data_IF_181393037758
#
_entry.id   IF_181393037758
#
_cell.length_a   1.000
_cell.length_b   1.000
_cell.length_c   1.000
_cell.angle_alpha   90.00
_cell.angle_beta   90.00
_cell.angle_gamma   90.00
#
_symmetry.space_group_name_H-M   'P 1'
#
loop_
_entity.id
_entity.type
_entity.pdbx_description
1 polymer ?
#
# COMPACT_ATOMS: atom_id res chain seq x y z
N UNK A 1 -16.24 -28.89 -22.10
CA UNK A 1 -17.31 -27.96 -21.88
C UNK A 1 -16.33 -26.46 -22.49
N UNK A 2 -17.29 -25.87 -22.87
CA UNK A 2 -16.65 -24.36 -23.88
C UNK A 2 -16.76 -23.73 -22.58
N UNK A 3 -16.24 -22.59 -22.03
CA UNK A 3 -16.39 -21.42 -21.61
C UNK A 3 -16.61 -20.35 -22.08
N UNK A 4 -17.13 -19.48 -22.02
CA UNK A 4 -16.77 -17.80 -21.63
C UNK A 4 -15.82 -17.46 -20.85
N UNK A 5 -15.52 -17.18 -20.19
CA UNK A 5 -14.72 -16.93 -18.95
C UNK A 5 -13.58 -17.74 -18.56
N UNK A 6 -12.39 -17.34 -18.62
CA UNK A 6 -11.42 -18.13 -18.45
C UNK A 6 -11.43 -18.50 -16.81
N UNK A 7 -11.27 -19.97 -16.84
CA UNK A 7 -11.52 -20.79 -15.27
C UNK A 7 -10.07 -21.35 -15.02
N UNK A 8 -9.35 -21.14 -13.90
CA UNK A 8 -8.55 -21.52 -13.08
C UNK A 8 -8.63 -23.21 -12.87
N UNK A 9 -7.01 -23.87 -13.19
CA UNK A 9 -7.04 -24.90 -12.11
C UNK A 9 -7.43 -24.71 -10.79
N UNK A 10 -8.03 -25.64 -10.29
CA UNK A 10 -8.65 -26.24 -9.05
C UNK A 10 -10.21 -25.49 -8.42
N UNK A 11 -10.35 -24.29 -9.44
CA UNK A 11 -11.84 -24.12 -9.42
C UNK A 11 -13.04 -24.80 -9.31
N UNK A 12 -13.87 -24.57 -8.26
CA UNK A 12 -15.41 -25.44 -7.84
C UNK A 12 -16.46 -25.09 -8.97
N UNK A 13 -16.93 -25.83 -9.57
CA UNK A 13 -18.18 -25.21 -10.60
C UNK A 13 -19.61 -26.12 -10.23
N UNK A 14 -20.57 -25.29 -10.50
CA UNK A 14 -21.93 -26.43 -10.74
C UNK A 14 -22.52 -26.20 -11.90
N UNK A 15 -22.93 -27.00 -12.34
CA UNK A 15 -23.25 -27.15 -14.11
C UNK A 15 -24.77 -26.70 -14.13
N UNK A 16 -25.31 -26.39 -15.10
CA UNK A 16 -26.82 -26.04 -14.96
C UNK A 16 -27.07 -26.28 -16.37
N UNK A 17 -27.73 -27.21 -16.83
CA UNK A 17 -27.59 -27.23 -18.42
C UNK A 17 -29.65 -26.90 -18.89
N UNK A 18 -29.68 -26.76 -19.80
CA UNK A 18 -31.46 -25.76 -20.05
C UNK A 18 -32.19 -27.31 -20.92
N UNK A 19 -33.18 -27.18 -20.85
CA UNK A 19 -34.43 -28.04 -20.91
C UNK A 19 -34.05 -28.82 -22.14
N UNK A 20 -33.60 -30.47 -21.88
CA UNK A 20 -33.39 -31.27 -22.84
C UNK A 20 -31.98 -32.12 -23.41
N UNK A 21 -31.28 -31.64 -22.15
CA UNK A 21 -29.65 -31.77 -22.72
C UNK A 21 -29.55 -32.67 -21.05
N UNK A 22 -28.99 -33.40 -20.53
CA UNK A 22 -28.84 -34.13 -20.00
C UNK A 22 -29.00 -33.46 -17.95
N UNK A 23 -30.23 -34.14 -17.31
CA UNK A 23 -30.20 -33.87 -16.41
C UNK A 23 -29.33 -34.02 -14.89
N UNK A 24 -28.79 -35.29 -15.48
CA UNK A 24 -27.81 -36.04 -14.40
C UNK A 24 -26.61 -34.82 -14.21
N UNK A 25 -26.23 -34.10 -14.12
CA UNK A 25 -25.09 -33.36 -14.19
C UNK A 25 -26.17 -32.46 -13.30
N UNK A 26 -27.30 -31.77 -13.68
CA UNK A 26 -27.88 -30.58 -13.21
C UNK A 26 -28.65 -31.54 -11.54
N UNK A 27 -27.80 -30.57 -10.65
CA UNK A 27 -27.93 -30.87 -8.93
C UNK A 27 -27.02 -31.90 -8.58
N UNK A 28 -25.95 -32.36 -9.18
CA UNK A 28 -24.85 -32.34 -8.70
C UNK A 28 -24.39 -31.87 -7.98
N UNK A 29 -23.19 -32.33 -6.47
CA UNK A 29 -22.68 -31.43 -5.85
C UNK A 29 -21.94 -30.66 -6.83
N UNK A 30 -21.20 -29.46 -6.04
CA UNK A 30 -20.17 -28.91 -6.79
C UNK A 30 -18.96 -29.30 -7.20
N UNK A 31 -18.55 -29.05 -8.07
CA UNK A 31 -17.34 -30.43 -9.08
C UNK A 31 -16.37 -29.28 -9.48
N UNK A 32 -14.97 -29.98 -9.09
CA UNK A 32 -13.32 -29.27 -9.61
C UNK A 32 -12.98 -29.49 -10.55
N UNK A 33 -12.43 -28.47 -11.09
CA UNK A 33 -11.69 -28.31 -12.58
C UNK A 33 -9.83 -28.71 -12.00
N UNK A 34 -10.37 -29.92 -12.54
CA UNK A 34 -9.38 -31.18 -12.68
C UNK A 34 -7.84 -30.56 -13.52
N UNK A 35 -8.57 -30.19 -14.85
CA UNK A 35 -7.12 -29.44 -16.01
C UNK A 35 -8.09 -28.47 -16.50
N UNK A 36 -7.55 -27.10 -16.90
CA UNK A 36 -7.72 -26.39 -17.94
C UNK A 36 -6.84 -26.78 -19.54
N UNK A 37 -7.63 -26.93 -20.29
CA UNK A 37 -6.91 -27.60 -21.60
C UNK A 37 -6.71 -25.94 -22.56
N UNK A 38 -7.27 -25.19 -22.60
CA UNK A 38 -7.27 -23.89 -23.16
C UNK A 38 -7.89 -22.91 -22.73
N UNK A 39 -8.53 -21.56 -23.68
CA UNK A 39 -9.15 -20.68 -23.22
C UNK A 39 -10.55 -20.88 -23.10
N UNK A 40 -10.96 -21.92 -23.87
CA UNK A 40 -12.34 -22.36 -23.58
C UNK A 40 -12.17 -23.73 -23.31
N UNK A 41 -11.88 -24.26 -23.04
CA UNK A 41 -11.87 -25.92 -23.02
C UNK A 41 -11.34 -26.10 -21.27
N UNK A 42 -12.17 -27.05 -20.61
CA UNK A 42 -11.78 -27.46 -19.14
C UNK A 42 -12.43 -29.12 -18.95
N UNK A 43 -11.60 -29.59 -17.64
CA UNK A 43 -12.16 -31.01 -17.38
C UNK A 43 -13.05 -30.87 -15.84
N UNK A 44 -13.58 -31.95 -15.39
CA UNK A 44 -14.33 -32.08 -14.41
C UNK A 44 -14.14 -32.95 -13.57
N UNK A 45 -13.24 -33.94 -13.96
CA UNK A 45 -13.00 -35.77 -13.54
C UNK A 45 -13.71 -36.46 -15.14
N UNK A 46 -14.27 -37.91 -14.17
CA UNK A 46 -14.75 -38.39 -15.16
C UNK A 46 -16.35 -38.48 -14.99
N UNK A 47 -16.87 -38.78 -16.04
CA UNK A 47 -18.60 -38.75 -16.28
C UNK A 47 -18.56 -39.99 -17.22
N UNK A 48 -18.17 -40.66 -17.37
CA UNK A 48 -18.56 -42.35 -17.66
C UNK A 48 -19.67 -42.86 -17.09
N UNK A 49 -19.96 -43.27 -15.96
CA UNK A 49 -21.11 -43.33 -15.51
C UNK A 49 -22.10 -42.83 -15.85
N UNK A 50 -22.27 -41.45 -16.63
CA UNK A 50 -23.73 -40.61 -16.87
C UNK A 50 -23.81 -41.60 -18.68
N UNK A 51 -25.18 -40.69 -18.58
CA UNK A 51 -24.86 -40.89 -20.28
C UNK A 51 -24.60 -40.10 -20.98
N UNK A 52 -24.79 -40.73 -22.57
CA UNK A 52 -23.49 -40.47 -23.32
C UNK A 52 -24.10 -38.57 -23.58
N UNK A 53 -23.23 -37.72 -23.65
CA UNK A 53 -23.15 -35.94 -23.77
C UNK A 53 -23.98 -36.30 -25.55
N UNK A 54 -25.08 -35.31 -25.20
CA UNK A 54 -25.62 -34.81 -26.48
C UNK A 54 -25.50 -33.26 -26.73
N UNK A 55 -25.49 -32.49 -27.73
CA UNK A 55 -25.29 -31.10 -27.83
C UNK A 55 -26.69 -30.32 -27.09
N UNK A 56 -26.41 -29.39 -26.72
CA UNK A 56 -26.88 -28.36 -26.44
C UNK A 56 -26.33 -27.11 -25.19
N UNK A 57 -27.53 -26.55 -24.95
CA UNK A 57 -26.73 -25.13 -24.17
C UNK A 57 -27.06 -25.54 -23.20
N UNK A 58 -25.88 -25.02 -22.37
CA UNK A 58 -25.89 -24.69 -20.96
C UNK A 58 -24.84 -24.30 -20.38
N UNK A 59 -24.96 -23.82 -19.03
CA UNK A 59 -24.06 -23.24 -18.38
C UNK A 59 -22.91 -23.40 -16.97
N UNK A 60 -22.15 -22.77 -16.44
CA UNK A 60 -21.76 -23.30 -15.63
C UNK A 60 -21.30 -22.35 -14.61
N UNK A 61 -21.65 -22.14 -13.36
CA UNK A 61 -21.14 -21.45 -12.67
C UNK A 61 -20.47 -22.02 -11.55
N UNK A 62 -19.14 -20.87 -11.24
CA UNK A 62 -18.76 -20.90 -10.52
C UNK A 62 -19.03 -21.17 -8.96
N UNK A 63 -18.31 -21.57 -8.42
CA UNK A 63 -18.75 -22.03 -6.92
C UNK A 63 -17.77 -21.86 -5.70
N UNK A 64 -17.58 -20.21 -5.39
CA UNK A 64 -16.27 -20.21 -4.33
C UNK A 64 -16.51 -20.74 -3.44
N UNK A 65 -15.66 -21.50 -2.75
CA UNK A 65 -15.44 -22.07 -1.81
C UNK A 65 -14.73 -21.67 -0.61
N UNK A 66 -15.34 -21.57 0.65
CA UNK A 66 -14.79 -20.90 1.46
C UNK A 66 -13.43 -21.66 2.03
N UNK A 67 -12.69 -20.43 2.30
CA UNK A 67 -10.75 -20.83 2.90
C UNK A 67 -10.82 -20.48 4.22
N UNK A 68 -10.05 -21.67 4.71
CA UNK A 68 -9.81 -21.11 6.30
C UNK A 68 -8.22 -20.46 6.19
N UNK A 69 -8.70 -19.50 6.50
CA UNK A 69 -6.98 -19.16 6.98
C UNK A 69 -6.46 -18.77 8.45
N UNK A 70 -5.24 -19.06 9.06
CA UNK A 70 -5.14 -18.82 10.18
C UNK A 70 -3.50 -18.28 10.34
N UNK A 71 -4.28 -17.22 11.09
CA UNK A 71 -2.66 -16.21 11.79
C UNK A 71 -1.73 -16.59 12.76
N UNK A 72 -0.40 -16.12 12.90
CA UNK A 72 0.20 -16.26 13.82
C UNK A 72 -0.02 -15.13 14.83
N UNK A 73 0.24 -15.90 16.23
CA UNK A 73 0.58 -14.94 17.24
C UNK A 73 1.25 -13.72 16.91
N UNK A 74 1.07 -12.31 17.33
CA UNK A 74 2.03 -11.53 17.55
C UNK A 74 3.53 -11.21 17.69
N UNK A 75 3.57 -12.46 18.78
CA UNK A 75 5.09 -12.74 19.24
C UNK A 75 5.66 -13.76 18.52
N UNK A 76 5.32 -14.39 17.46
CA UNK A 76 5.41 -15.36 16.84
C UNK A 76 6.17 -14.58 15.83
N UNK A 77 5.32 -13.73 14.74
CA UNK A 77 5.05 -13.37 13.45
C UNK A 77 6.18 -12.38 14.05
N UNK A 78 6.63 -11.69 15.25
CA UNK A 78 7.58 -10.67 14.80
C UNK A 78 8.64 -11.45 15.02
N UNK A 79 9.49 -12.57 15.56
CA UNK A 79 10.68 -12.61 15.43
C UNK A 79 10.56 -14.02 13.66
N UNK A 80 9.29 -14.46 13.16
CA UNK A 80 9.53 -15.31 12.23
C UNK A 80 8.34 -14.29 11.05
N UNK A 81 8.46 -13.76 10.53
CA UNK A 81 7.41 -12.63 9.44
C UNK A 81 6.97 -12.96 8.78
N UNK A 82 5.62 -13.44 7.80
CA UNK A 82 5.21 -13.73 6.82
C UNK A 82 5.11 -12.21 6.11
N UNK A 83 5.83 -12.11 5.07
CA UNK A 83 5.49 -10.29 4.41
C UNK A 83 4.62 -10.72 3.27
N UNK A 84 4.17 -9.30 2.96
CA UNK A 84 3.35 -9.61 2.06
C UNK A 84 3.90 -7.98 1.14
N UNK A 85 3.86 -8.27 0.07
CA UNK A 85 4.60 -7.54 -1.08
C UNK A 85 3.61 -6.32 -1.22
N UNK A 86 4.28 -4.94 -1.26
CA UNK A 86 2.82 -3.84 -1.08
C UNK A 86 3.65 -3.10 -2.78
N UNK A 87 4.88 -3.38 -2.72
CA UNK A 87 5.59 -2.78 -4.34
C UNK A 87 6.32 -4.20 -4.71
N UNK A 88 6.53 -4.54 -5.82
CA UNK A 88 7.32 -5.94 -6.20
C UNK A 88 9.00 -5.45 -6.16
N UNK A 89 9.03 -4.23 -6.66
CA UNK A 89 10.72 -3.45 -7.05
C UNK A 89 10.90 -3.22 -5.27
N UNK A 90 10.77 -3.83 -3.88
CA UNK A 90 10.78 -3.29 -3.25
C UNK A 90 10.79 -4.74 -2.10
N UNK A 91 10.52 -5.59 -2.73
CA UNK A 91 10.57 -6.60 -1.71
C UNK A 91 11.61 -7.34 -0.84
N UNK A 92 12.48 -7.41 -1.72
CA UNK A 92 13.76 -7.34 -0.43
C UNK A 92 14.36 -6.65 0.65
N UNK A 93 13.60 -5.07 0.42
CA UNK A 93 13.47 -4.38 1.52
C UNK A 93 12.88 -4.54 2.91
N UNK A 94 11.24 -5.99 2.46
CA UNK A 94 10.61 -5.61 3.97
C UNK A 94 11.68 -6.27 5.02
N UNK A 95 12.25 -6.86 5.13
CA UNK A 95 13.21 -7.48 6.30
C UNK A 95 13.52 -6.27 7.02
N UNK A 96 14.60 -5.68 5.90
CA UNK A 96 15.73 -4.45 6.34
C UNK A 96 14.35 -3.36 7.08
N UNK A 97 12.80 -2.88 6.82
CA UNK A 97 11.86 -2.39 6.56
C UNK A 97 11.22 -2.77 8.02
N UNK A 98 10.79 -3.90 8.53
CA UNK A 98 10.80 -4.39 9.93
C UNK A 98 11.51 -4.43 10.45
N UNK A 99 12.86 -5.10 10.60
CA UNK A 99 13.94 -4.81 11.42
C UNK A 99 14.12 -3.11 12.13
N UNK A 100 14.04 -2.17 10.82
CA UNK A 100 14.12 -0.38 11.63
C UNK A 100 12.63 -0.45 12.10
N UNK A 101 11.89 -0.58 11.69
CA UNK A 101 9.99 -0.45 12.94
C UNK A 101 10.59 -1.11 14.50
N UNK A 102 10.83 -2.14 14.47
CA UNK A 102 11.59 -2.98 15.54
C UNK A 102 12.92 -1.94 16.45
N UNK A 103 13.97 -1.71 15.91
CA UNK A 103 14.55 -0.31 16.29
C UNK A 103 13.98 0.89 16.76
N UNK A 104 13.17 0.90 15.99
CA UNK A 104 12.19 2.26 16.27
C UNK A 104 11.51 2.33 17.79
N UNK A 105 10.73 1.07 17.99
CA UNK A 105 10.17 0.60 19.00
C UNK A 105 11.12 0.45 20.57
N UNK A 106 12.14 -0.45 19.90
CA UNK A 106 13.04 -0.28 20.83
C UNK A 106 13.67 1.16 21.35
N UNK A 107 14.01 1.68 20.41
CA UNK A 107 14.36 3.44 20.76
C UNK A 107 13.23 3.81 22.04
N UNK A 108 12.08 3.64 21.02
CA UNK A 108 11.44 4.59 21.98
C UNK A 108 10.62 3.92 23.72
N UNK A 109 11.23 2.90 23.70
CA UNK A 109 11.44 1.97 25.19
C UNK A 109 12.22 2.02 26.36
N UNK A 110 13.48 3.44 25.97
CA UNK A 110 14.66 3.77 26.72
C UNK A 110 14.14 4.07 28.02
N UNK A 111 12.92 5.09 27.75
CA UNK A 111 12.27 5.91 28.73
C UNK A 111 11.44 5.16 29.79
N UNK A 112 11.16 4.09 29.52
CA UNK A 112 10.21 3.48 30.93
C UNK A 112 9.28 3.12 30.46
N UNK A 113 8.81 3.52 28.61
CA UNK A 113 6.96 3.56 28.10
C UNK A 113 6.99 4.66 28.07
N UNK A 114 7.06 5.80 28.19
CA UNK A 114 7.10 7.13 27.95
C UNK A 114 8.01 8.63 27.05
N UNK A 115 8.53 7.04 26.69
CA UNK A 115 10.03 7.50 25.41
C UNK A 115 9.11 7.76 24.12
N UNK A 116 10.08 8.69 23.52
CA UNK A 116 9.82 9.83 22.13
C UNK A 116 10.35 9.20 21.50
N UNK A 117 10.20 9.45 20.31
CA UNK A 117 11.19 9.09 18.80
C UNK A 117 12.07 10.24 18.78
N UNK A 118 13.02 9.74 17.56
CA UNK A 118 13.94 10.49 17.20
C UNK A 118 13.23 11.93 17.00
N UNK A 119 14.41 12.29 17.20
CA UNK A 119 14.07 13.93 16.80
C UNK A 119 14.18 13.91 15.22
N UNK A 120 13.84 14.91 15.01
CA UNK A 120 13.23 15.08 13.58
C UNK A 120 14.69 15.69 12.80
N UNK A 121 15.20 14.49 11.58
CA UNK A 121 16.91 14.76 11.05
C UNK A 121 17.91 15.20 12.46
N UNK A 122 17.39 14.01 13.05
CA UNK A 122 18.97 14.37 13.91
C UNK A 122 19.76 12.57 13.82
N UNK A 123 20.56 13.17 12.90
CA UNK A 123 21.53 11.76 11.82
C UNK A 123 22.16 10.80 13.41
N UNK A 124 22.44 11.82 14.34
CA UNK A 124 22.81 11.02 15.80
C UNK A 124 21.60 9.91 15.94
N UNK A 125 20.22 10.32 16.27
CA UNK A 125 19.47 9.28 17.05
C UNK A 125 19.07 8.40 15.67
N UNK A 126 18.99 8.75 14.47
CA UNK A 126 18.80 7.88 13.19
C UNK A 126 19.43 6.59 12.83
N UNK A 127 21.00 6.87 13.33
CA UNK A 127 22.18 6.29 13.45
C UNK A 127 22.09 5.06 15.07
N UNK A 128 21.72 5.18 16.10
CA UNK A 128 20.97 4.92 17.27
C UNK A 128 20.03 3.93 16.91
N UNK A 129 18.97 4.37 15.81
CA UNK A 129 17.72 3.10 15.86
C UNK A 129 17.84 2.77 14.42
N UNK A 130 19.09 2.95 13.53
CA UNK A 130 20.19 1.82 12.62
C UNK A 130 20.40 0.65 13.52
N UNK A 131 21.32 1.07 14.35
CA UNK A 131 22.15 0.33 15.39
C UNK A 131 20.92 -0.51 16.46
N UNK A 132 20.14 -0.36 17.03
CA UNK A 132 19.18 -1.02 17.43
C UNK A 132 18.59 -1.85 16.29
N UNK A 133 18.18 -1.42 15.17
CA UNK A 133 17.64 -2.59 14.45
C UNK A 133 18.29 -3.76 13.88
N UNK A 134 20.19 -3.39 13.74
CA UNK A 134 20.98 -4.78 13.52
C UNK A 134 21.29 -5.30 14.69
N UNK A 135 20.59 -4.68 15.96
CA UNK A 135 21.13 -5.58 17.47
C UNK A 135 19.41 -6.63 17.83
N UNK A 136 18.95 -5.95 16.99
CA UNK A 136 17.14 -6.60 17.07
C UNK A 136 17.33 -7.86 15.70
N UNK A 137 18.06 -7.84 15.28
CA UNK A 137 18.16 -9.17 14.05
C UNK A 137 16.86 -9.65 13.46
N UNK A 138 16.59 -8.90 12.53
CA UNK A 138 15.96 -9.72 11.27
C UNK A 138 17.24 -10.68 10.68
N UNK A 139 17.93 -11.59 11.32
CA UNK A 139 19.23 -12.35 11.64
C UNK A 139 18.61 -13.69 12.59
N UNK A 140 18.14 -13.61 13.44
CA UNK A 140 17.60 -14.54 14.09
C UNK A 140 16.85 -15.67 13.08
N UNK A 141 17.63 -16.75 12.56
CA UNK A 141 17.64 -17.91 12.33
C UNK A 141 16.06 -18.50 11.63
N UNK A 142 14.79 -17.95 11.46
CA UNK A 142 13.93 -18.09 11.22
C UNK A 142 13.71 -17.51 9.60
N UNK A 143 13.63 -18.41 8.82
CA UNK A 143 12.89 -17.94 7.55
C UNK A 143 12.09 -17.39 7.16
N UNK A 144 12.26 -16.03 6.81
CA UNK A 144 11.15 -15.00 6.48
C UNK A 144 10.60 -15.72 5.58
N UNK A 145 8.76 -15.33 5.34
CA UNK A 145 8.59 -16.07 4.17
C UNK A 145 7.64 -15.04 3.66
N UNK A 146 7.43 -14.96 1.96
CA UNK A 146 7.10 -14.20 0.78
C UNK A 146 6.11 -14.83 0.67
N UNK A 147 4.42 -13.99 0.59
CA UNK A 147 3.04 -14.36 0.13
C UNK A 147 3.49 -14.23 -1.11
N UNK A 148 3.32 -14.86 -2.09
CA UNK A 148 3.32 -15.13 -3.10
C UNK A 148 1.45 -15.26 -3.93
N UNK A 149 0.93 -14.23 -4.28
CA UNK A 149 -0.29 -14.45 -4.86
C UNK A 149 -0.20 -14.67 -6.11
N UNK A 150 1.09 -14.78 -7.04
CA UNK A 150 1.84 -15.62 -8.26
C UNK A 150 1.00 -16.84 -8.78
N UNK A 151 0.50 -16.75 -9.77
CA UNK A 151 -0.13 -18.14 -10.59
C UNK A 151 1.07 -18.86 -10.49
N UNK A 152 0.66 -20.10 -10.90
CA UNK A 152 1.92 -21.18 -10.86
C UNK A 152 2.58 -20.92 -11.89
N UNK A 153 3.79 -21.04 -12.32
CA UNK A 153 4.09 -20.61 -13.73
C UNK A 153 5.06 -18.91 -13.57
N UNK A 154 4.53 -17.99 -13.01
CA UNK A 154 5.44 -16.65 -12.89
C UNK A 154 6.51 -16.79 -12.52
N UNK A 155 7.94 -16.81 -13.52
CA UNK A 155 9.36 -16.43 -12.54
C UNK A 155 9.22 -15.26 -11.61
N UNK A 156 9.97 -15.15 -10.45
CA UNK A 156 9.62 -14.22 -9.38
C UNK A 156 10.00 -13.27 -10.02
N UNK A 157 9.95 -12.43 -9.46
CA UNK A 157 10.54 -11.32 -9.78
C UNK A 157 12.25 -10.96 -9.61
N UNK A 158 13.39 -10.31 -10.46
CA UNK A 158 14.37 -10.10 -10.08
C UNK A 158 14.61 -9.78 -8.65
N UNK A 159 15.92 -10.08 -8.13
CA UNK A 159 16.15 -9.55 -6.60
C UNK A 159 16.81 -8.11 -6.72
N UNK A 160 15.46 -7.59 -5.77
CA UNK A 160 15.93 -5.96 -5.92
C UNK A 160 16.72 -6.21 -4.90
N UNK A 161 17.42 -4.53 -4.86
CA UNK A 161 18.61 -4.44 -3.69
C UNK A 161 17.49 -4.13 -2.05
N UNK A 162 18.51 -4.70 -1.03
CA UNK A 162 17.65 -4.44 -0.08
C UNK A 162 17.52 -3.14 0.66
N UNK A 163 16.75 -3.07 1.52
CA UNK A 163 16.86 -1.49 2.21
C UNK A 163 18.27 -0.74 2.46
N UNK A 164 18.83 0.48 1.91
CA UNK A 164 20.04 0.83 2.06
C UNK A 164 19.86 1.85 2.94
N UNK A 165 21.52 1.66 3.92
CA UNK A 165 21.67 2.82 4.97
C UNK A 165 20.92 3.57 4.97
N UNK A 166 20.77 4.62 3.63
CA UNK A 166 20.50 5.78 3.23
C UNK A 166 19.25 6.09 3.50
N UNK A 167 18.78 4.90 2.86
CA UNK A 167 16.86 5.35 2.82
C UNK A 167 16.35 4.75 4.34
N UNK A 168 17.26 4.15 5.25
CA UNK A 168 16.97 3.65 6.90
C UNK A 168 16.85 5.12 7.55
N UNK A 169 18.18 5.63 7.26
CA UNK A 169 18.38 6.27 8.12
C UNK A 169 17.29 7.86 7.38
N UNK A 170 16.70 7.99 6.43
CA UNK A 170 16.02 8.99 5.96
C UNK A 170 14.48 8.86 6.68
N UNK A 171 14.56 7.38 6.69
CA UNK A 171 12.82 7.22 7.63
C UNK A 171 13.33 7.02 9.00
N UNK A 172 14.20 7.20 9.34
CA UNK A 172 14.32 7.25 11.23
C UNK A 172 14.32 8.66 11.42
N UNK A 173 14.43 9.35 10.24
CA UNK A 173 14.80 11.12 10.55
C UNK A 173 13.50 11.04 10.49
N UNK A 174 12.65 10.83 9.20
CA UNK A 174 10.78 10.93 9.28
C UNK A 174 10.06 10.78 10.50
N UNK A 175 10.64 9.67 11.14
CA UNK A 175 9.64 8.52 11.85
C UNK A 175 8.79 9.09 12.99
N UNK A 176 8.91 10.41 13.34
CA UNK A 176 8.56 11.38 14.35
C UNK A 176 7.49 12.53 13.87
N UNK A 177 7.20 12.46 11.98
CA UNK A 177 6.69 13.30 11.50
C UNK A 177 5.01 12.47 11.22
N UNK A 178 4.07 13.29 10.75
CA UNK A 178 2.91 12.91 10.44
C UNK A 178 2.19 13.32 9.10
N UNK A 179 2.21 12.67 8.25
CA UNK A 179 1.85 12.81 6.87
C UNK A 179 0.62 12.13 6.29
N UNK A 180 -0.38 13.46 5.73
CA UNK A 180 -1.99 12.84 5.70
C UNK A 180 -1.95 11.88 4.48
N UNK A 181 -1.24 12.49 3.71
CA UNK A 181 -1.32 11.12 2.28
C UNK A 181 -1.16 9.36 2.97
N UNK A 182 0.23 9.60 4.48
CA UNK A 182 0.41 8.38 5.00
C UNK A 182 -1.11 7.58 5.66
N UNK A 183 -1.43 8.80 6.17
CA UNK A 183 -2.37 8.49 7.49
C UNK A 183 -3.58 7.40 6.76
N UNK A 184 -4.09 8.63 5.29
CA UNK A 184 -4.91 8.12 4.60
C UNK A 184 -4.73 6.84 4.53
N UNK A 185 -3.48 6.21 3.37
CA UNK A 185 -3.92 5.18 2.67
C UNK A 185 -3.69 3.67 3.94
N UNK A 186 -2.96 4.25 4.81
CA UNK A 186 -2.76 3.02 6.35
C UNK A 186 -4.16 3.28 6.96
N UNK A 187 -5.10 4.04 7.54
CA UNK A 187 -6.14 4.31 7.48
C UNK A 187 -7.11 3.05 6.37
N UNK A 188 -7.35 3.53 5.03
CA UNK A 188 -8.46 2.87 4.40
C UNK A 188 -7.58 1.24 4.24
N UNK A 189 -6.60 1.11 4.33
CA UNK A 189 -5.80 -0.48 4.66
C UNK A 189 -6.85 -0.80 5.67
N UNK A 190 -6.92 -0.67 7.00
CA UNK A 190 -6.91 -0.92 8.19
C UNK A 190 -8.56 -0.96 8.32
N UNK A 191 -9.40 0.27 8.08
CA UNK A 191 -11.06 -0.06 7.75
C UNK A 191 -11.37 -1.28 6.47
N UNK A 192 -10.31 -1.37 5.81
CA UNK A 192 -11.00 -2.87 4.75
C UNK A 192 -10.68 -4.18 5.21
N UNK A 193 -9.49 -3.82 6.30
CA UNK A 193 -8.81 -5.33 7.20
C UNK A 193 -10.36 -5.63 8.14
N UNK A 194 -10.78 -4.35 8.84
CA UNK A 194 -11.81 -4.33 9.72
C UNK A 194 -12.98 -4.95 9.36
N UNK A 195 -13.25 -4.57 8.13
CA UNK A 195 -14.64 -5.50 7.04
C UNK A 195 -14.25 -7.03 6.95
N UNK A 196 -12.93 -7.26 6.30
CA UNK A 196 -12.78 -8.34 5.92
C UNK A 196 -13.08 -9.33 7.19
N UNK A 197 -12.32 -8.79 8.46
CA UNK A 197 -12.44 -9.18 9.72
C UNK A 197 -14.00 -9.52 10.09
N UNK A 198 -14.88 -8.56 10.27
CA UNK A 198 -16.10 -8.66 10.61
C UNK A 198 -17.29 -9.48 9.59
N UNK A 199 -16.87 -9.46 8.25
CA UNK A 199 -17.54 -10.13 7.16
C UNK A 199 -17.27 -11.39 6.97
N UNK A 200 -16.16 -11.76 6.71
CA UNK A 200 -15.55 -13.25 6.04
C UNK A 200 -15.28 -13.41 4.87
N UNK A 201 -15.59 -11.78 3.99
CA UNK A 201 -15.68 -11.88 3.27
C UNK A 201 -13.95 -10.42 2.37
N UNK A 202 -13.74 -11.25 1.59
CA UNK A 202 -12.23 -10.93 0.64
C UNK A 202 -10.89 -11.86 1.31
N UNK A 203 -10.29 -11.90 1.08
CA UNK A 203 -8.49 -12.29 1.88
C UNK A 203 -8.22 -10.92 2.35
N UNK A 204 -8.12 -11.61 3.33
CA UNK A 204 -7.31 -10.83 4.61
C UNK A 204 -5.72 -10.63 4.34
N UNK A 205 -5.26 -9.47 4.90
CA UNK A 205 -3.51 -9.12 4.92
C UNK A 205 -2.89 -10.37 5.65
N UNK A 206 -1.85 -11.36 5.32
CA UNK A 206 -0.90 -12.30 5.90
C UNK A 206 0.13 -12.27 5.87
N UNK A 207 1.23 -11.20 6.59
CA UNK A 207 0.68 -11.03 8.14
C UNK A 207 1.14 -9.47 8.57
N UNK A 208 2.35 -9.40 7.32
CA UNK A 208 2.73 -8.19 7.93
C UNK A 208 3.11 -7.79 6.34
N UNK A 209 2.40 -6.11 6.02
CA UNK A 209 2.56 -5.18 5.10
C UNK A 209 3.20 -3.88 5.51
N UNK A 210 4.23 -3.38 5.20
CA UNK A 210 5.39 -2.71 4.72
C UNK A 210 4.59 -1.87 4.12
N UNK A 211 4.49 -0.50 4.29
CA UNK A 211 4.32 1.34 3.01
C UNK A 211 5.74 1.57 3.30
N UNK A 212 6.39 1.64 2.60
CA UNK A 212 7.62 2.90 2.84
C UNK A 212 7.63 3.72 1.33
N UNK A 213 8.24 4.74 1.43
CA UNK A 213 8.60 5.78 0.77
C UNK A 213 9.52 7.03 0.61
N UNK A 214 10.47 6.07 1.08
CA UNK A 214 11.77 6.79 1.42
C UNK A 214 12.27 7.78 0.27
N UNK A 215 11.72 7.67 -0.87
CA UNK A 215 11.87 8.17 -2.54
C UNK A 215 11.40 9.64 -2.26
N UNK A 216 10.18 9.88 -1.73
CA UNK A 216 9.54 11.07 -1.46
C UNK A 216 10.00 12.26 -0.01
N UNK A 217 11.14 11.21 0.07
CA UNK A 217 11.68 12.09 1.41
C UNK A 217 13.21 12.71 1.09
N UNK A 218 13.31 13.70 1.65
CA UNK A 218 14.43 14.45 1.27
C UNK A 218 16.04 13.75 1.04
N UNK A 219 17.17 13.80 0.53
CA UNK A 219 18.10 12.83 0.50
C UNK A 219 18.94 13.44 2.43
N UNK A 220 19.85 12.25 2.73
CA UNK A 220 19.78 12.98 4.51
C UNK A 220 21.18 13.46 3.95
N UNK A 221 20.75 14.36 5.13
CA UNK A 221 21.87 15.75 5.70
C UNK A 221 21.01 16.90 4.88
N UNK A 222 20.35 17.10 4.32
CA UNK A 222 19.24 17.78 3.24
C UNK A 222 18.67 18.74 4.16
N UNK A 223 18.30 18.15 5.14
CA UNK A 223 17.56 19.51 6.68
C UNK A 223 18.62 19.39 7.32
N UNK A 224 18.09 19.89 8.48
CA UNK A 224 18.60 20.51 9.60
C UNK A 224 17.55 19.98 10.58
N UNK A 225 18.04 19.57 12.25
CA UNK A 225 16.82 20.01 12.99
C UNK A 225 16.14 21.28 13.05
N UNK A 226 16.94 22.38 12.66
CA UNK A 226 16.34 23.30 12.89
C UNK A 226 15.54 23.97 11.37
N UNK A 227 15.36 23.07 10.35
CA UNK A 227 14.61 23.51 9.63
C UNK A 227 13.08 22.57 9.65
N UNK A 228 13.17 21.46 10.54
CA UNK A 228 11.94 21.05 10.89
C UNK A 228 11.35 21.51 12.50
N UNK A 229 11.99 22.91 12.66
CA UNK A 229 11.65 22.84 14.56
C UNK A 229 10.14 23.21 14.41
N UNK A 230 9.50 22.94 15.23
CA UNK A 230 7.99 23.58 15.38
C UNK A 230 7.57 25.02 15.43
N UNK A 231 6.40 25.08 14.60
CA UNK A 231 6.04 26.67 14.89
C UNK A 231 4.79 26.77 15.49
N UNK A 232 4.11 26.00 16.02
CA UNK A 232 3.24 26.05 16.82
C UNK A 232 1.82 26.05 15.66
N UNK A 233 2.24 25.84 14.35
CA UNK A 233 0.89 25.27 13.65
C UNK A 233 0.48 24.18 13.11
N UNK A 234 -0.40 23.93 12.27
CA UNK A 234 -1.26 22.30 12.64
C UNK A 234 0.10 21.58 11.26
N UNK A 235 0.74 22.64 10.66
CA UNK A 235 1.62 21.75 10.00
C UNK A 235 3.41 20.81 10.66
N UNK A 236 3.18 21.52 12.01
CA UNK A 236 4.34 20.96 12.16
C UNK A 236 4.38 19.07 12.51
N UNK A 237 3.58 18.84 12.19
CA UNK A 237 3.79 17.04 11.55
C UNK A 237 4.40 16.89 10.70
N UNK A 238 4.11 17.54 9.55
CA UNK A 238 4.51 17.50 8.23
C UNK A 238 6.27 17.95 8.05
N UNK A 239 5.83 19.31 8.64
CA UNK A 239 7.82 19.87 8.74
C UNK A 239 8.52 18.84 9.16
N UNK A 240 7.92 17.85 10.22
CA UNK A 240 9.05 17.16 10.74
C UNK A 240 9.67 16.51 9.39
N UNK A 241 9.17 16.00 8.06
CA UNK A 241 9.10 15.29 7.36
C UNK A 241 10.20 16.01 6.15
N UNK A 242 9.22 17.12 5.99
CA UNK A 242 10.02 17.91 4.66
C UNK A 242 10.60 19.14 4.76
N UNK A 243 10.86 19.38 5.85
CA UNK A 243 11.33 20.88 6.11
C UNK A 243 10.02 22.18 5.83
N UNK A 244 10.48 23.19 6.46
CA UNK A 244 9.77 24.37 6.37
C UNK A 244 9.90 24.94 4.94
N UNK A 245 10.66 24.91 4.56
CA UNK A 245 11.14 25.03 2.84
C UNK A 245 9.64 24.48 2.13
N UNK A 246 9.85 23.12 2.06
CA UNK A 246 8.62 22.59 1.12
C UNK A 246 7.27 22.94 2.02
N UNK A 247 7.42 22.95 2.67
CA UNK A 247 5.79 23.42 3.46
C UNK A 247 5.27 25.02 2.99
N UNK A 248 6.21 25.68 3.24
CA UNK A 248 5.89 26.91 2.48
C UNK A 248 5.32 27.04 0.79
N UNK A 249 6.42 26.18 0.13
CA UNK A 249 6.23 25.93 -1.23
C UNK A 249 4.73 25.15 -1.58
N UNK A 250 4.03 24.33 -0.19
CA UNK A 250 2.78 23.71 -0.76
C UNK A 250 2.24 24.88 -0.44
N UNK A 251 1.67 25.96 0.64
CA UNK A 251 1.64 26.47 1.01
C UNK A 251 1.23 27.72 -0.34
N UNK A 252 1.94 28.12 -0.94
CA UNK A 252 2.13 28.66 -2.44
C UNK A 252 1.56 28.56 -3.73
N UNK A 253 1.63 27.23 -3.50
CA UNK A 253 1.38 26.29 -4.97
C UNK A 253 0.01 26.77 -5.02
N UNK A 254 -0.21 26.63 -6.64
CA UNK A 254 -1.70 26.27 -7.24
C UNK A 254 -1.95 25.39 -7.87
N UNK A 255 -2.92 24.68 -7.39
CA UNK A 255 -3.03 23.35 -8.29
C UNK A 255 -4.47 23.37 -8.56
N UNK A 256 -4.90 22.85 -9.75
CA UNK A 256 -6.53 22.61 -10.19
C UNK A 256 -6.69 21.42 -10.36
N UNK A 257 -7.74 20.84 -9.70
CA UNK A 257 -8.34 19.61 -9.40
C UNK A 257 -9.59 19.26 -10.12
N UNK A 258 -9.23 17.95 -11.20
CA UNK A 258 -10.18 18.11 -12.26
C UNK A 258 -11.03 16.38 -11.34
N UNK A 259 -12.56 16.73 -10.88
CA UNK A 259 -13.89 16.30 -10.50
C UNK A 259 -13.78 16.41 -8.73
N UNK A 260 -14.80 16.31 -8.57
CA UNK A 260 -15.16 16.08 -7.18
C UNK A 260 -16.06 15.00 -6.63
N UNK A 261 -15.79 13.97 -6.94
CA UNK A 261 -16.34 12.66 -7.26
C UNK A 261 -15.94 11.77 -5.07
N UNK A 262 -15.74 10.61 -5.34
CA UNK A 262 -15.17 9.93 -3.72
C UNK A 262 -13.75 10.41 -3.80
N UNK A 263 -12.92 9.78 -4.94
CA UNK A 263 -11.13 10.44 -5.27
C UNK A 263 -11.30 12.03 -5.21
N UNK A 264 -12.00 12.80 -5.45
CA UNK A 264 -12.16 14.44 -5.50
C UNK A 264 -12.09 14.50 -4.05
N UNK A 265 -13.28 14.58 -3.55
CA UNK A 265 -13.44 14.50 -1.84
C UNK A 265 -11.92 14.07 -1.09
N UNK A 266 -11.95 12.97 -1.43
CA UNK A 266 -9.96 12.41 -0.35
C UNK A 266 -9.37 13.18 -1.05
N UNK A 267 -9.10 13.48 -2.14
CA UNK A 267 -7.78 14.84 -3.02
C UNK A 267 -7.70 15.86 -1.70
N UNK A 268 -8.95 16.48 -2.06
CA UNK A 268 -9.02 17.71 -1.03
C UNK A 268 -8.87 18.12 0.04
N UNK A 269 -9.34 16.56 0.79
CA UNK A 269 -9.07 16.33 2.39
C UNK A 269 -7.52 16.31 2.54
N UNK A 270 -7.01 16.05 1.59
CA UNK A 270 -5.20 15.54 1.70
C UNK A 270 -4.99 17.30 1.63
N UNK A 271 -4.73 17.60 0.29
CA UNK A 271 -4.40 18.79 0.09
C UNK A 271 -4.83 20.08 0.75
N UNK A 272 -5.74 19.91 1.50
CA UNK A 272 -6.35 20.92 2.85
C UNK A 272 -5.35 20.50 3.72
N UNK A 273 -5.01 19.64 4.31
CA UNK A 273 -4.50 18.71 5.98
C UNK A 273 -2.83 19.16 5.32
N UNK A 274 -2.54 18.98 3.81
CA UNK A 274 -1.10 19.44 3.65
C UNK A 274 -0.61 21.06 3.58
N UNK A 275 -1.46 21.67 3.67
CA UNK A 275 -1.97 23.41 3.48
C UNK A 275 -1.66 24.12 2.31
N UNK A 276 -1.75 23.01 0.91
CA UNK A 276 -1.79 23.51 -0.24
C UNK A 276 -2.94 24.37 -0.55
N UNK A 277 -2.21 25.86 -1.52
CA UNK A 277 -3.20 26.82 -1.79
C UNK A 277 -3.37 27.96 -0.38
N UNK A 278 -2.87 27.06 0.69
CA UNK A 278 -2.80 28.12 1.85
C UNK A 278 -2.20 28.75 2.58
N UNK A 279 -1.79 30.17 2.23
CA UNK A 279 -0.38 30.80 3.05
C UNK A 279 -0.83 31.03 4.21
N UNK A 280 0.11 31.37 4.98
CA UNK A 280 0.19 30.86 6.25
C UNK A 280 0.19 33.21 6.91
N UNK A 281 -0.67 33.63 7.18
CA UNK A 281 -0.27 35.39 7.09
C UNK A 281 0.97 35.48 8.38
N UNK A 282 1.79 36.42 7.04
CA UNK A 282 3.33 36.50 7.78
C UNK A 282 4.43 35.28 7.05
N UNK A 283 3.99 34.31 6.39
CA UNK A 283 5.17 33.68 5.83
C UNK A 283 5.00 34.12 4.25
N UNK A 284 6.29 35.05 4.11
CA UNK A 284 6.64 34.93 3.03
C UNK A 284 7.20 33.94 2.09
N UNK A 285 7.52 33.99 0.38
CA UNK A 285 8.30 33.17 -0.14
C UNK A 285 9.67 33.36 0.54
N UNK A 286 10.61 32.43 1.01
CA UNK A 286 12.03 32.90 1.43
C UNK A 286 12.42 33.58 0.06
N UNK A 287 13.18 34.54 0.60
CA UNK A 287 13.55 35.40 -0.81
C UNK A 287 14.79 34.77 -1.03
N UNK A 288 14.98 33.47 -2.67
CA UNK A 288 15.96 33.22 -3.20
C UNK A 288 16.77 34.76 -3.65
N UNK A 289 17.93 35.25 -2.88
CA UNK A 289 18.63 36.12 -3.47
C UNK A 289 19.14 35.81 -4.93
N UNK A 290 18.49 36.05 -6.00
CA UNK A 290 19.48 36.30 -7.49
C UNK A 290 19.03 36.05 -8.64
N UNK A 291 18.48 37.31 -9.31
CA UNK A 291 18.30 37.78 -10.73
C UNK A 291 17.04 36.84 -11.66
N UNK A 292 16.78 38.06 -12.23
CA UNK A 292 15.81 37.90 -13.92
C UNK A 292 14.77 36.99 -13.46
N UNK A 293 13.18 37.48 -13.92
CA UNK A 293 12.11 38.17 -14.65
C UNK A 293 11.43 36.98 -15.22
N UNK A 294 10.46 37.35 -14.22
CA UNK A 294 9.10 36.44 -14.54
C UNK A 294 8.01 37.32 -13.69
N UNK A 295 7.27 38.51 -15.03
CA UNK A 295 6.07 38.93 -13.79
C UNK A 295 5.08 37.58 -14.17
N UNK A 296 4.52 37.34 -12.62
CA UNK A 296 3.49 36.77 -12.56
C UNK A 296 2.13 37.32 -12.96
N UNK A 297 1.71 36.95 -14.62
CA UNK A 297 0.34 37.19 -14.78
C UNK A 297 -0.92 37.34 -13.87
N UNK A 298 -1.33 37.90 -12.97
CA UNK A 298 -2.57 37.56 -12.76
C UNK A 298 -3.85 37.45 -13.64
N UNK A 299 -3.80 36.20 -13.54
CA UNK A 299 -4.61 35.70 -14.20
C UNK A 299 -6.23 36.46 -13.78
N UNK A 300 -6.19 37.52 -14.88
CA UNK A 300 -7.55 38.06 -14.86
C UNK A 300 -9.01 37.34 -14.86
N UNK A 301 -9.95 37.78 -13.81
CA UNK A 301 -11.07 36.68 -13.68
C UNK A 301 -12.26 36.51 -14.72
N UNK A 302 -12.20 37.80 -15.98
CA UNK A 302 -12.76 37.36 -17.00
C UNK A 302 -12.34 36.60 -17.90
N UNK A 303 -11.14 35.65 -17.95
CA UNK A 303 -10.69 34.53 -18.57
C UNK A 303 -11.12 33.41 -18.19
N UNK A 304 -11.49 33.35 -17.18
CA UNK A 304 -12.05 31.68 -16.67
C UNK A 304 -13.59 32.01 -17.18
N UNK A 305 -14.24 32.84 -16.85
CA UNK A 305 -15.94 33.06 -17.41
C UNK A 305 -16.04 32.58 -19.28
N UNK A 306 -14.64 32.88 -19.57
CA UNK A 306 -14.84 32.54 -21.39
C UNK A 306 -14.42 30.60 -21.28
N UNK A 307 -14.23 29.93 -20.57
CA UNK A 307 -14.01 28.21 -20.48
C UNK A 307 -14.85 27.25 -20.37
N UNK A 308 -16.18 28.45 -19.32
CA UNK A 308 -17.34 27.60 -19.14
C UNK A 308 -18.37 27.62 -19.85
N UNK A 309 -18.42 28.30 -21.48
CA UNK A 309 -19.32 28.50 -22.34
C UNK A 309 -19.27 27.13 -23.25
N UNK A 310 -18.24 26.65 -23.36
CA UNK A 310 -18.07 25.86 -24.70
C UNK A 310 -18.18 23.97 -24.23
#
# INVERSE_FOLDING_TARGET
MEAQTRMAQSDVLVVEWAEGVEMELNGCPPRRVTSVLDGHRFRIGDTSGFAPFQPGNGHVKQVVQPLTVSFEPLDVSLERPTFVATDFAKTSRLAGTHALWRGLHAFRGRDGGAGRLPAAWDIGEAEEVLALAEGEGCGGSGASTFQTFAPEGCAPPPPDAPLSREAATRLACASSATLSPMCSVVGAMAASEALKACSGKFTPISQWMYLEASEALPPAGALTPADCAARGDRYDGQRRAVGSAVQDQLCHSSWFVVGAGAIGCEALKTLAMMGVAAPIPGSGPASSSSSSGAAAAAADSSTWRRLCRA
#
